data_IF_060033430621
#
_entry.id   IF_060033430621
#
_cell.length_a   1.000
_cell.length_b   1.000
_cell.length_c   1.000
_cell.angle_alpha   90.00
_cell.angle_beta   90.00
_cell.angle_gamma   90.00
#
_symmetry.space_group_name_H-M   'P 1'
#
loop_
_entity.id
_entity.type
_entity.pdbx_description
1 polymer ?
#
# COMPACT_ATOMS: atom_id res chain seq x y z
N UNK A 1 -1.01 -32.73 19.96
CA UNK A 1 -1.85 -33.29 18.60
C UNK A 1 -0.76 -33.91 18.75
N UNK A 2 -1.80 -35.32 18.43
CA UNK A 2 -1.00 -36.37 17.88
C UNK A 2 -1.42 -36.47 16.79
N UNK A 3 -0.07 -37.46 16.47
CA UNK A 3 0.12 -37.34 14.88
C UNK A 3 -0.98 -37.76 14.12
N UNK A 4 -1.59 -38.36 14.55
CA UNK A 4 -3.13 -38.91 13.59
C UNK A 4 -3.97 -38.16 13.25
N UNK A 5 -3.89 -36.98 14.67
CA UNK A 5 -4.86 -36.10 14.27
C UNK A 5 -4.07 -34.76 13.10
N UNK A 6 -3.15 -35.14 13.77
CA UNK A 6 -2.00 -33.56 11.97
C UNK A 6 -2.07 -34.41 10.86
N UNK A 7 -2.24 -35.37 10.89
CA UNK A 7 -2.35 -36.64 9.43
C UNK A 7 -3.56 -36.26 8.77
N UNK A 8 -4.74 -36.19 9.63
CA UNK A 8 -5.93 -36.09 9.50
C UNK A 8 -6.28 -34.34 8.97
N UNK A 9 -5.67 -33.82 9.76
CA UNK A 9 -5.74 -32.63 9.44
C UNK A 9 -4.52 -31.90 8.19
N UNK A 10 -4.20 -32.33 7.51
CA UNK A 10 -3.46 -31.76 6.54
C UNK A 10 -4.10 -32.21 5.71
N UNK A 11 -4.10 -34.02 5.07
CA UNK A 11 -4.58 -34.22 4.04
C UNK A 11 -6.60 -33.85 3.91
N UNK A 12 -7.59 -33.73 4.99
CA UNK A 12 -8.31 -33.41 4.84
C UNK A 12 -8.64 -31.76 4.42
N UNK A 13 -7.76 -31.01 4.96
CA UNK A 13 -7.96 -29.42 5.16
C UNK A 13 -6.98 -28.90 4.47
N UNK A 14 -5.77 -29.11 4.59
CA UNK A 14 -4.50 -28.29 4.59
C UNK A 14 -4.28 -28.92 2.99
N UNK A 15 -4.14 -29.83 2.47
CA UNK A 15 -3.81 -30.07 1.27
C UNK A 15 -4.92 -29.29 -0.13
N UNK A 16 -6.39 -29.81 0.34
CA UNK A 16 -7.17 -29.43 -0.35
C UNK A 16 -7.18 -27.89 -0.55
N UNK A 17 -7.26 -26.96 0.70
CA UNK A 17 -7.16 -25.72 0.38
C UNK A 17 -5.94 -25.27 -0.12
N UNK A 18 -4.68 -25.17 0.14
CA UNK A 18 -3.19 -25.53 -0.62
C UNK A 18 -3.31 -25.53 -2.13
N UNK A 19 -3.95 -26.55 -2.58
CA UNK A 19 -4.58 -26.90 -3.99
C UNK A 19 -5.58 -25.96 -4.70
N UNK A 20 -6.32 -25.92 -3.66
CA UNK A 20 -7.50 -24.64 -4.66
C UNK A 20 -6.92 -23.26 -4.73
N UNK A 21 -5.88 -22.55 -3.48
CA UNK A 21 -5.35 -21.43 -3.76
C UNK A 21 -4.48 -21.43 -4.54
N UNK A 22 -3.66 -22.61 -4.86
CA UNK A 22 -2.83 -22.61 -6.01
C UNK A 22 -3.35 -22.83 -7.81
N UNK A 23 -4.97 -23.36 -7.89
CA UNK A 23 -5.50 -23.20 -8.83
C UNK A 23 -6.04 -22.07 -9.13
N UNK A 24 -6.70 -21.58 -7.91
CA UNK A 24 -7.40 -20.07 -8.21
C UNK A 24 -5.89 -19.24 -8.16
N UNK A 25 -4.81 -18.86 -8.01
CA UNK A 25 -3.57 -18.46 -8.57
C UNK A 25 -2.98 -18.72 -9.99
N UNK A 26 -3.78 -19.95 -10.24
CA UNK A 26 -3.13 -19.90 -11.75
C UNK A 26 -4.19 -19.13 -13.02
N UNK A 27 -5.67 -19.42 -12.32
CA UNK A 27 -6.63 -18.34 -12.79
C UNK A 27 -6.54 -16.99 -12.66
N UNK A 28 -5.87 -16.21 -11.94
CA UNK A 28 -6.03 -14.77 -11.51
C UNK A 28 -5.06 -14.36 -12.44
N UNK A 29 -3.80 -15.34 -12.70
CA UNK A 29 -2.95 -14.88 -13.18
C UNK A 29 -3.14 -14.70 -15.00
N UNK A 30 -3.93 -15.89 -15.37
CA UNK A 30 -3.73 -16.10 -16.98
C UNK A 30 -5.25 -15.54 -16.99
N UNK A 31 -6.60 -15.50 -16.54
CA UNK A 31 -7.59 -14.91 -16.83
C UNK A 31 -8.20 -13.91 -16.93
N UNK A 32 -7.39 -13.29 -15.19
CA UNK A 32 -8.18 -11.63 -15.07
C UNK A 32 -7.75 -10.79 -16.02
N UNK A 33 -6.12 -10.37 -16.44
CA UNK A 33 -5.80 -9.53 -17.23
C UNK A 33 -6.72 -9.73 -18.79
N UNK A 34 -7.06 -10.41 -19.51
CA UNK A 34 -7.93 -10.84 -20.60
C UNK A 34 -9.01 -9.69 -19.72
N UNK A 35 -9.76 -10.38 -19.23
CA UNK A 35 -10.76 -9.46 -18.39
C UNK A 35 -11.19 -8.10 -18.40
N UNK A 36 -9.88 -7.51 -17.63
CA UNK A 36 -9.75 -6.20 -17.24
C UNK A 36 -9.25 -5.43 -18.54
N UNK A 37 -8.76 -6.10 -19.41
CA UNK A 37 -8.43 -5.75 -20.71
C UNK A 37 -9.52 -5.23 -21.65
N UNK A 38 -10.37 -6.14 -21.65
CA UNK A 38 -12.12 -6.09 -22.16
C UNK A 38 -12.96 -5.35 -22.12
N UNK A 39 -12.90 -5.07 -20.22
CA UNK A 39 -13.29 -3.92 -20.07
C UNK A 39 -13.86 -2.72 -20.09
N UNK A 40 -12.01 -2.47 -20.04
CA UNK A 40 -11.40 -0.97 -20.76
C UNK A 40 -11.28 -0.65 -22.06
N UNK A 41 -11.57 -1.76 -23.38
CA UNK A 41 -12.46 -1.54 -24.32
C UNK A 41 -13.59 -1.37 -24.44
N UNK A 42 -14.20 -2.09 -23.79
CA UNK A 42 -15.78 -1.77 -23.49
C UNK A 42 -15.67 -0.37 -23.16
N UNK A 43 -15.37 0.24 -22.08
CA UNK A 43 -14.86 2.02 -21.83
C UNK A 43 -15.07 2.37 -22.53
N UNK A 44 -13.18 2.07 -23.38
CA UNK A 44 -12.96 3.24 -24.79
C UNK A 44 -14.61 3.24 -25.66
N UNK A 45 -14.91 2.06 -25.78
CA UNK A 45 -16.05 2.24 -26.62
C UNK A 45 -17.29 3.23 -26.21
N UNK A 46 -17.57 3.56 -25.13
CA UNK A 46 -18.43 4.57 -24.40
C UNK A 46 -19.74 3.55 -24.62
N UNK A 47 -19.26 1.80 -24.20
CA UNK A 47 -20.24 1.07 -23.73
C UNK A 47 -20.76 0.65 -22.60
N UNK A 48 -19.75 1.07 -21.93
CA UNK A 48 -19.76 0.57 -20.39
C UNK A 48 -19.85 2.07 -19.24
N UNK A 49 -20.73 2.16 -18.42
CA UNK A 49 -20.25 3.15 -17.24
C UNK A 49 -19.47 2.81 -16.61
N UNK A 50 -18.47 4.02 -16.25
CA UNK A 50 -17.44 3.71 -15.64
C UNK A 50 -18.15 4.21 -14.04
N UNK A 51 -17.88 2.75 -13.23
CA UNK A 51 -17.97 2.80 -11.96
C UNK A 51 -16.51 2.78 -10.89
N UNK A 52 -16.25 3.90 -10.28
CA UNK A 52 -15.33 4.06 -9.94
C UNK A 52 -14.49 3.10 -8.69
N UNK A 53 -15.25 1.92 -8.31
CA UNK A 53 -15.16 1.15 -7.39
C UNK A 53 -14.79 -0.49 -8.44
N UNK A 54 -14.88 -0.16 -9.92
CA UNK A 54 -14.32 -1.48 -11.08
C UNK A 54 -13.32 -2.07 -10.81
N UNK A 55 -12.15 -1.38 -10.92
CA UNK A 55 -10.93 -1.85 -10.61
C UNK A 55 -9.99 -1.41 -9.83
N UNK A 56 -9.28 -1.81 -9.00
CA UNK A 56 -7.96 -1.92 -7.95
C UNK A 56 -7.05 -0.65 -8.99
N UNK A 57 -6.17 0.08 -7.98
CA UNK A 57 -5.10 0.76 -8.27
C UNK A 57 -4.19 -0.09 -9.38
N UNK A 58 -3.81 -0.96 -8.90
CA UNK A 58 -2.59 -2.04 -9.27
C UNK A 58 -2.77 -2.58 -10.99
N UNK A 59 -4.26 -2.85 -11.00
CA UNK A 59 -4.72 -3.40 -12.36
C UNK A 59 -4.93 -2.15 -13.36
N UNK A 60 -5.60 -0.75 -13.22
CA UNK A 60 -5.53 0.18 -13.42
C UNK A 60 -4.15 0.62 -14.09
N UNK A 61 -3.18 0.74 -12.91
CA UNK A 61 -1.59 1.08 -13.59
C UNK A 61 -1.04 0.35 -14.56
N UNK A 62 -1.42 -1.17 -14.59
CA UNK A 62 -1.01 -2.09 -15.37
C UNK A 62 -0.93 -1.63 -17.16
N UNK A 63 -2.55 -0.77 -17.38
CA UNK A 63 -2.75 -1.13 -18.72
C UNK A 63 -2.63 1.01 -19.13
N UNK A 64 -1.95 1.47 -18.16
CA UNK A 64 -1.90 2.83 -18.84
C UNK A 64 -0.61 3.37 -20.00
N UNK A 65 0.07 1.94 -19.94
CA UNK A 65 1.29 1.93 -21.18
C UNK A 65 0.28 1.46 -22.81
N UNK A 66 -0.92 0.24 -22.27
CA UNK A 66 -1.22 -0.38 -23.27
C UNK A 66 -1.47 0.54 -24.44
N UNK A 67 -1.78 0.49 -25.51
CA UNK A 67 -2.05 1.38 -27.31
C UNK A 67 -3.34 1.34 -27.13
N UNK A 68 -3.75 0.38 -26.38
CA UNK A 68 -5.54 -0.08 -27.18
C UNK A 68 -6.36 0.91 -26.27
N UNK A 69 -5.54 0.49 -24.97
CA UNK A 69 -6.54 1.00 -23.58
C UNK A 69 -6.45 1.68 -22.69
N UNK A 70 -4.78 2.42 -22.56
CA UNK A 70 -4.53 3.17 -21.81
C UNK A 70 -5.31 4.52 -21.38
N UNK A 71 -6.30 5.23 -22.57
CA UNK A 71 -6.92 6.16 -22.30
C UNK A 71 -8.37 5.77 -21.33
N UNK A 72 -8.74 4.72 -21.40
CA UNK A 72 -9.43 4.29 -20.74
C UNK A 72 -9.30 3.76 -19.61
N UNK A 73 -7.72 3.21 -19.25
CA UNK A 73 -6.87 3.26 -17.93
C UNK A 73 -7.14 4.80 -17.39
N UNK A 74 -6.49 5.72 -17.50
CA UNK A 74 -6.48 6.94 -17.54
C UNK A 74 -7.72 7.70 -17.04
N UNK A 75 -8.76 7.14 -18.08
CA UNK A 75 -9.73 7.54 -17.58
C UNK A 75 -10.47 7.27 -15.96
N UNK A 76 -10.25 5.80 -15.61
CA UNK A 76 -10.76 4.72 -14.62
C UNK A 76 -10.12 5.37 -13.55
N UNK A 77 -8.95 5.91 -13.72
CA UNK A 77 -8.23 6.23 -12.68
C UNK A 77 -8.68 7.35 -12.35
N UNK A 78 -8.74 8.64 -13.06
CA UNK A 78 -9.82 9.71 -12.39
C UNK A 78 -10.98 9.66 -11.89
N UNK A 79 -11.52 8.99 -12.19
CA UNK A 79 -13.27 8.42 -11.31
C UNK A 79 -13.23 7.61 -9.85
N UNK A 80 -11.90 7.03 -10.12
CA UNK A 80 -11.53 6.20 -8.70
C UNK A 80 -10.91 7.29 -7.90
N UNK A 81 -10.29 8.24 -8.35
CA UNK A 81 -9.61 9.30 -7.65
C UNK A 81 -10.46 10.32 -7.21
N UNK A 82 -11.40 10.46 -8.05
CA UNK A 82 -12.42 11.65 -7.71
C UNK A 82 -13.36 10.97 -6.64
N UNK A 83 -14.27 9.42 -6.78
CA UNK A 83 -14.54 9.13 -5.68
C UNK A 83 -14.15 8.94 -4.47
N UNK A 84 -12.67 8.68 -4.27
CA UNK A 84 -11.95 8.35 -2.82
C UNK A 84 -12.10 9.81 -2.53
N UNK A 85 -11.95 11.09 -3.66
CA UNK A 85 -11.67 12.56 -3.00
C UNK A 85 -13.26 13.32 -2.59
N UNK A 86 -14.43 12.80 -3.16
CA UNK A 86 -15.73 13.37 -2.53
C UNK A 86 -16.06 12.36 -2.03
N UNK A 87 -16.08 10.98 -0.91
CA UNK A 87 -16.65 10.55 0.07
C UNK A 87 -16.65 11.19 1.44
N UNK A 88 -17.24 10.48 2.26
CA UNK A 88 -17.72 11.24 3.49
C UNK A 88 -16.64 12.30 4.36
N UNK A 89 -15.42 11.95 4.13
CA UNK A 89 -14.47 12.50 4.20
C UNK A 89 -12.84 11.81 3.27
N UNK A 90 -12.28 13.07 2.44
CA UNK A 90 -11.01 12.40 1.82
C UNK A 90 -9.78 11.77 2.94
N UNK A 91 -10.18 10.44 3.07
CA UNK A 91 -9.53 9.41 3.61
C UNK A 91 -7.82 9.34 4.10
N UNK A 92 -7.21 10.15 3.24
CA UNK A 92 -6.04 9.90 2.84
C UNK A 92 -5.45 11.70 3.22
N UNK A 93 -6.31 11.94 3.97
CA UNK A 93 -5.52 13.59 3.76
C UNK A 93 -4.40 13.63 4.84
N UNK A 94 -3.43 14.04 4.50
CA UNK A 94 -2.36 14.49 5.50
C UNK A 94 -1.38 13.09 5.60
N UNK A 95 -1.37 12.23 4.98
CA UNK A 95 -0.63 10.74 4.31
C UNK A 95 0.39 10.85 3.58
N UNK A 96 1.60 10.19 4.28
CA UNK A 96 2.65 10.19 3.19
C UNK A 96 2.73 8.97 2.65
N UNK A 97 3.51 8.64 1.08
CA UNK A 97 3.95 7.06 1.02
C UNK A 97 5.10 7.38 1.02
N UNK A 98 5.85 6.22 1.43
CA UNK A 98 7.23 6.27 1.52
C UNK A 98 6.93 4.67 0.10
N UNK A 99 8.00 4.97 -0.93
CA UNK A 99 8.04 3.69 -1.49
C UNK A 99 9.30 3.33 -1.84
N UNK A 100 9.49 2.24 -1.57
CA UNK A 100 10.56 1.18 -1.82
C UNK A 100 10.72 0.09 -2.98
N UNK A 101 10.82 0.20 -3.81
CA UNK A 101 10.91 -0.63 -4.94
C UNK A 101 11.79 -1.64 -5.51
N UNK A 102 12.32 -2.58 -4.05
CA UNK A 102 14.01 -3.62 -4.45
C UNK A 102 13.76 -4.47 -5.24
N UNK A 103 15.06 -5.06 -5.76
CA UNK A 103 15.19 -6.31 -6.44
C UNK A 103 14.07 -7.17 -6.23
N UNK A 104 13.74 -7.82 -5.18
CA UNK A 104 12.85 -8.66 -4.62
C UNK A 104 11.68 -8.56 -5.48
N UNK A 105 10.92 -6.70 -5.55
CA UNK A 105 9.63 -6.73 -5.67
C UNK A 105 9.74 -6.61 -7.60
N UNK A 106 10.43 -7.47 -7.99
CA UNK A 106 10.69 -6.75 -9.31
C UNK A 106 9.78 -7.62 -10.30
N UNK A 107 8.61 -8.37 -9.38
CA UNK A 107 7.81 -9.08 -10.20
C UNK A 107 6.66 -7.69 -10.54
N UNK A 108 6.49 -7.61 -12.10
CA UNK A 108 5.51 -6.66 -12.31
C UNK A 108 4.02 -6.26 -11.43
N UNK A 109 3.56 -7.37 -11.30
CA UNK A 109 2.08 -6.99 -10.08
C UNK A 109 2.64 -6.67 -9.08
N UNK A 110 4.40 -6.63 -8.31
CA UNK A 110 4.19 -6.23 -7.18
C UNK A 110 4.58 -4.89 -7.10
N UNK A 111 5.20 -4.75 -7.97
CA UNK A 111 5.80 -3.29 -8.59
C UNK A 111 4.72 -2.36 -9.10
N UNK A 112 3.72 -2.93 -9.75
CA UNK A 112 2.81 -1.97 -10.00
C UNK A 112 1.67 -1.53 -8.97
N UNK A 113 1.61 -2.69 -8.07
CA UNK A 113 0.74 -2.18 -6.89
C UNK A 113 1.60 -1.07 -5.66
N UNK A 114 3.28 -1.46 -5.53
CA UNK A 114 3.86 -0.65 -5.12
C UNK A 114 3.78 1.19 -5.29
N UNK A 115 3.67 1.18 -6.97
CA UNK A 115 3.77 2.29 -7.72
C UNK A 115 2.35 2.80 -7.31
N UNK A 116 0.88 1.85 -7.56
CA UNK A 116 -0.07 2.76 -7.53
C UNK A 116 -0.81 2.94 -6.53
N UNK A 117 -0.26 2.64 -5.03
CA UNK A 117 -0.77 2.78 -4.01
C UNK A 117 0.43 3.98 -3.22
N UNK A 118 1.31 3.95 -3.72
CA UNK A 118 2.11 5.01 -3.91
C UNK A 118 2.12 7.09 -3.90
N UNK A 119 1.32 6.31 -5.36
CA UNK A 119 0.63 7.42 -6.35
C UNK A 119 -0.85 7.51 -6.27
N UNK A 120 -0.86 7.15 -5.62
CA UNK A 120 -2.50 7.21 -4.82
C UNK A 120 -2.62 8.27 -3.42
N UNK A 121 -1.87 7.31 -2.46
CA UNK A 121 -1.84 8.15 -1.26
C UNK A 121 -0.85 9.77 -1.79
N UNK A 122 -0.28 9.57 -2.64
CA UNK A 122 0.21 10.95 -2.82
C UNK A 122 -0.72 12.12 -3.33
N UNK A 123 -1.54 11.62 -4.49
CA UNK A 123 -2.35 12.50 -4.95
C UNK A 123 -3.34 12.86 -3.93
N UNK A 124 -3.82 12.02 -2.83
CA UNK A 124 -4.92 12.03 -1.89
C UNK A 124 -4.27 13.48 -1.04
N UNK A 125 -3.21 13.00 -0.49
CA UNK A 125 -2.93 13.96 0.18
C UNK A 125 -3.08 15.40 0.27
N UNK A 126 -2.71 16.09 0.91
CA UNK A 126 -3.32 17.67 0.88
C UNK A 126 -2.28 18.68 0.84
N UNK A 127 -2.43 20.19 0.32
CA UNK A 127 -1.80 20.77 -0.13
C UNK A 127 -1.68 22.04 1.12
N UNK A 128 -0.39 22.49 1.56
CA UNK A 128 0.60 22.44 0.50
C UNK A 128 1.98 21.98 0.74
N UNK A 129 2.20 21.23 1.78
CA UNK A 129 3.14 20.48 2.10
C UNK A 129 3.27 18.95 1.79
N UNK A 130 2.21 18.32 1.20
CA UNK A 130 2.05 17.14 1.55
C UNK A 130 2.19 16.59 0.16
N UNK A 131 0.88 17.17 -1.12
CA UNK A 131 0.13 16.71 -2.08
C UNK A 131 1.06 16.63 -3.19
N UNK A 132 0.91 15.34 -3.90
CA UNK A 132 1.94 15.24 -5.06
C UNK A 132 3.36 14.75 -4.38
N UNK A 133 3.79 14.40 -3.14
CA UNK A 133 4.82 13.75 -2.50
C UNK A 133 4.99 12.76 -2.38
N UNK A 134 6.07 12.07 -2.52
CA UNK A 134 6.56 10.84 -2.13
C UNK A 134 8.49 10.72 -1.81
N UNK A 135 8.34 9.81 -0.56
CA UNK A 135 9.53 9.68 -0.35
C UNK A 135 10.00 8.43 -0.88
N UNK A 136 11.33 7.99 -1.18
CA UNK A 136 12.25 7.47 -1.72
C UNK A 136 13.51 7.12 -0.84
N UNK A 137 14.12 5.99 -1.39
CA UNK A 137 15.28 5.68 -0.52
C UNK A 137 16.18 5.97 -1.74
N UNK A 138 17.73 6.48 -1.15
CA UNK A 138 18.14 6.57 -2.38
C UNK A 138 18.88 5.07 -2.64
N UNK A 139 19.90 5.07 -3.97
CA UNK A 139 20.27 3.87 -4.74
C UNK A 139 21.64 3.49 -3.31
N UNK A 140 22.17 3.97 -2.75
CA UNK A 140 23.47 3.46 -2.31
C UNK A 140 22.61 3.54 -0.47
N UNK A 141 24.27 3.21 -0.08
CA UNK A 141 23.58 2.92 1.10
C UNK A 141 23.57 3.61 2.33
N UNK A 142 24.40 4.92 1.73
CA UNK A 142 24.74 6.04 2.98
C UNK A 142 23.90 6.87 2.23
N UNK A 143 22.83 6.96 1.43
CA UNK A 143 22.10 8.03 0.47
C UNK A 143 20.55 8.06 2.03
N UNK A 144 20.61 9.60 2.19
CA UNK A 144 19.56 9.38 3.13
C UNK A 144 18.24 9.18 2.17
N UNK A 145 17.32 9.27 2.92
CA UNK A 145 15.90 9.67 2.12
C UNK A 145 15.74 10.70 1.67
N UNK A 146 14.62 10.87 0.44
CA UNK A 146 14.39 11.87 -0.56
C UNK A 146 12.99 12.23 -0.53
N UNK A 147 12.56 13.30 -0.54
CA UNK A 147 11.41 13.56 -0.65
C UNK A 147 11.29 14.31 -2.03
N UNK A 148 10.63 13.31 -2.61
CA UNK A 148 10.34 14.06 -4.61
C UNK A 148 8.70 14.26 -4.55
N UNK A 149 8.73 15.42 -5.54
CA UNK A 149 7.30 15.95 -6.05
C UNK A 149 7.66 15.08 -7.12
N UNK A 150 5.94 13.97 -7.36
CA UNK A 150 5.88 13.64 -8.17
C UNK A 150 6.05 14.09 -9.71
N UNK A 151 6.16 13.62 -10.72
CA UNK A 151 6.29 14.82 -11.77
C UNK A 151 5.35 14.12 -12.87
N UNK A 152 4.67 14.57 -13.73
CA UNK A 152 4.05 14.20 -15.41
C UNK A 152 2.32 14.53 -14.69
N UNK A 153 1.70 14.81 -15.95
CA UNK A 153 0.56 15.59 -16.32
C UNK A 153 -0.63 14.52 -16.51
N UNK A 154 0.02 13.39 -16.36
CA UNK A 154 -1.13 11.98 -16.66
C UNK A 154 -0.71 10.83 -16.00
N UNK A 155 -1.13 9.67 -15.49
CA UNK A 155 -1.14 8.25 -14.53
C UNK A 155 0.51 7.92 -15.45
N UNK A 156 0.33 7.80 -16.90
CA UNK A 156 1.73 7.31 -16.91
C UNK A 156 2.77 7.58 -17.15
N UNK A 157 2.87 9.19 -17.15
CA UNK A 157 4.41 9.92 -16.98
C UNK A 157 4.68 9.68 -15.48
N UNK A 158 3.57 9.92 -15.12
CA UNK A 158 3.98 9.69 -12.60
C UNK A 158 4.22 8.38 -12.73
N UNK A 159 3.58 7.61 -12.83
CA UNK A 159 4.38 5.76 -12.78
C UNK A 159 5.39 5.92 -13.51
N UNK A 160 6.02 6.45 -14.91
CA UNK A 160 7.12 6.43 -15.05
C UNK A 160 8.50 7.57 -14.22
N UNK A 161 7.88 8.28 -13.66
CA UNK A 161 8.54 9.09 -12.86
C UNK A 161 8.80 8.22 -11.07
N UNK A 162 7.80 7.31 -11.02
CA UNK A 162 8.00 6.92 -9.53
C UNK A 162 8.84 5.20 -9.83
N UNK A 163 8.65 4.52 -10.91
CA UNK A 163 9.46 3.61 -11.50
C UNK A 163 10.80 4.04 -11.42
N UNK A 164 10.96 5.49 -12.11
CA UNK A 164 12.66 5.44 -11.84
C UNK A 164 13.49 6.05 -10.57
N UNK A 165 12.33 6.58 -9.85
CA UNK A 165 12.64 7.05 -9.14
C UNK A 165 12.95 6.34 -7.40
N UNK A 166 11.91 5.72 -7.29
CA UNK A 166 11.67 4.46 -6.35
C UNK A 166 12.28 3.03 -6.55
N UNK A 167 12.44 2.50 -7.58
CA UNK A 167 13.03 1.62 -7.61
C UNK A 167 14.62 1.51 -7.37
N UNK A 168 15.26 0.63 -6.85
CA UNK A 168 16.22 0.22 -6.36
C UNK A 168 17.01 -0.96 -6.20
N UNK A 169 18.35 -0.87 -7.32
CA UNK A 169 18.82 -2.31 -7.61
C UNK A 169 19.66 -2.86 -6.08
N UNK A 170 19.21 -2.43 -5.26
CA UNK A 170 19.43 -3.06 -3.88
C UNK A 170 18.65 -3.84 -2.70
N UNK A 171 18.88 -4.62 -2.01
CA UNK A 171 17.69 -5.40 -1.15
C UNK A 171 17.75 -4.57 0.24
N UNK A 172 18.51 -2.86 0.13
CA UNK A 172 17.86 -2.57 1.53
C UNK A 172 16.89 -2.06 1.85
N UNK A 173 16.53 -2.57 3.49
CA UNK A 173 14.99 -2.21 3.60
C UNK A 173 15.58 -0.71 4.32
N UNK A 174 14.18 0.39 4.07
CA UNK A 174 13.65 1.76 4.30
C UNK A 174 14.35 1.85 6.13
N UNK A 175 15.69 2.44 5.75
CA UNK A 175 15.58 3.16 7.41
C UNK A 175 14.29 3.84 8.27
N UNK A 176 13.83 3.62 9.10
CA UNK A 176 12.65 4.11 9.62
C UNK A 176 12.73 5.68 10.48
N UNK A 177 14.47 5.53 10.87
CA UNK A 177 14.72 6.41 11.60
C UNK A 177 15.06 7.67 11.15
N UNK A 178 15.62 7.64 9.92
CA UNK A 178 15.72 8.76 8.62
C UNK A 178 14.23 8.96 8.00
N UNK A 179 13.56 8.31 7.88
CA UNK A 179 12.46 8.88 7.51
C UNK A 179 11.36 9.98 8.71
N UNK A 180 11.58 9.35 9.30
CA UNK A 180 11.19 10.23 10.64
C UNK A 180 11.45 11.73 10.55
N UNK A 181 13.36 11.60 10.62
CA UNK A 181 13.95 13.18 10.64
C UNK A 181 13.89 13.97 9.54
N UNK A 182 13.55 13.24 8.24
CA UNK A 182 13.35 13.76 7.20
C UNK A 182 11.62 14.50 6.94
N UNK A 183 10.61 13.75 7.73
CA UNK A 183 9.32 14.37 8.20
C UNK A 183 9.49 15.75 8.93
N UNK A 184 10.36 15.41 9.62
CA UNK A 184 10.19 16.39 10.72
C UNK A 184 11.44 17.64 10.47
N UNK A 185 12.42 17.95 9.69
CA UNK A 185 13.14 18.36 8.75
C UNK A 185 11.80 19.22 8.23
N UNK A 186 11.43 18.79 7.10
CA UNK A 186 10.61 18.91 5.78
C UNK A 186 9.76 20.05 7.19
N UNK A 187 9.23 19.68 8.28
CA UNK A 187 7.98 20.20 8.62
C UNK A 187 8.52 21.66 9.30
N UNK A 188 9.70 21.04 10.13
CA UNK A 188 10.44 22.46 10.40
C UNK A 188 11.15 23.48 9.35
N UNK A 189 11.38 22.83 8.84
CA UNK A 189 11.69 23.78 7.14
C UNK A 189 11.13 24.62 6.69
N UNK A 190 9.61 24.14 6.50
CA UNK A 190 7.68 24.87 6.41
C UNK A 190 7.27 25.29 7.17
N UNK A 191 7.59 25.90 8.34
CA UNK A 191 6.77 26.30 9.51
C UNK A 191 5.12 25.59 9.58
N UNK A 192 5.54 24.33 9.09
CA UNK A 192 3.87 23.50 8.65
C UNK A 192 3.44 23.74 10.54
N UNK A 193 1.95 23.35 10.68
CA UNK A 193 1.42 23.57 11.49
C UNK A 193 1.26 22.75 11.89
N UNK A 194 0.66 22.26 13.10
CA UNK A 194 0.27 20.72 13.52
C UNK A 194 -1.15 20.25 13.11
N UNK A 195 -1.59 20.93 12.30
CA UNK A 195 -2.90 20.30 11.36
C UNK A 195 -2.29 19.97 10.26
N UNK A 196 -1.29 20.32 9.88
CA UNK A 196 -0.58 20.31 8.44
C UNK A 196 0.58 19.06 8.26
N UNK A 197 0.86 18.72 9.80
CA UNK A 197 1.63 17.69 9.98
C UNK A 197 0.94 16.05 9.72
N UNK A 198 1.92 15.31 8.97
CA UNK A 198 1.44 14.06 8.33
C UNK A 198 1.00 13.03 9.60
N UNK A 199 -0.36 12.91 9.44
CA UNK A 199 -0.80 11.51 10.24
C UNK A 199 -0.85 10.28 10.43
N UNK A 200 -0.32 9.95 8.76
CA UNK A 200 0.14 8.78 8.59
C UNK A 200 1.08 8.32 7.41
N UNK A 201 2.04 7.38 7.73
CA UNK A 201 3.14 7.43 6.94
C UNK A 201 3.04 5.67 6.47
N UNK A 202 2.67 5.26 5.09
CA UNK A 202 2.51 3.93 4.11
C UNK A 202 3.76 3.77 3.58
N UNK A 203 4.74 2.67 4.23
CA UNK A 203 5.57 2.45 3.80
C UNK A 203 5.64 1.24 2.93
N UNK A 204 5.68 0.98 1.47
CA UNK A 204 5.32 0.24 0.85
C UNK A 204 6.64 -0.49 0.23
N UNK A 205 7.06 -1.41 0.95
CA UNK A 205 8.26 -2.23 0.95
C UNK A 205 8.47 -3.62 0.96
N UNK A 206 9.48 -4.09 0.62
CA UNK A 206 10.06 -5.65 1.08
C UNK A 206 10.22 -5.95 2.77
N UNK A 207 11.36 -4.61 2.70
CA UNK A 207 11.85 -4.78 4.25
C UNK A 207 12.11 -3.47 4.69
N UNK A 208 12.19 -3.15 5.82
CA UNK A 208 12.37 -2.16 6.96
C UNK A 208 13.40 -2.22 7.79
N UNK A 209 14.20 -1.35 8.38
CA UNK A 209 15.41 -1.35 9.32
C UNK A 209 14.86 0.24 10.34
N UNK A 210 15.58 -0.60 11.81
CA UNK A 210 14.69 0.34 12.61
C UNK A 210 16.40 1.25 13.33
N UNK A 211 17.35 1.87 12.52
CA UNK A 211 17.90 2.51 12.82
C UNK A 211 19.28 1.69 13.06
N UNK A 212 20.33 1.72 14.34
CA UNK A 212 20.92 0.65 14.33
C UNK A 212 20.59 -0.74 15.31
N UNK A 213 21.34 -1.70 14.95
CA UNK A 213 21.22 -3.31 15.04
C UNK A 213 20.03 -3.67 16.17
N UNK A 214 20.10 -2.75 17.45
CA UNK A 214 19.44 -3.42 18.86
C UNK A 214 18.39 -2.54 19.11
N UNK A 215 17.54 -1.87 18.45
CA UNK A 215 16.42 -1.01 18.77
C UNK A 215 14.90 -1.41 18.46
N UNK A 216 14.26 -1.77 19.45
CA UNK A 216 12.92 -1.93 18.79
C UNK A 216 12.13 -0.79 18.54
N UNK A 217 10.95 -1.30 17.43
CA UNK A 217 9.94 0.03 17.39
C UNK A 217 9.53 0.26 18.20
N UNK A 218 9.18 0.40 19.51
CA UNK A 218 8.82 1.48 20.42
C UNK A 218 10.09 1.89 21.08
N UNK A 219 11.09 1.75 21.30
CA UNK A 219 12.43 2.44 21.96
C UNK A 219 12.40 3.58 20.62
N UNK A 220 12.61 3.46 19.60
CA UNK A 220 12.64 3.96 18.44
C UNK A 220 11.51 5.27 18.05
N UNK A 221 10.35 4.60 18.40
CA UNK A 221 9.12 5.59 18.49
C UNK A 221 9.31 6.68 18.84
N UNK A 222 9.61 5.92 20.23
CA UNK A 222 9.66 7.33 21.81
C UNK A 222 10.14 8.27 21.65
N UNK A 223 11.23 7.80 20.98
CA UNK A 223 12.38 8.70 20.75
C UNK A 223 12.37 9.68 19.72
N UNK A 224 11.31 8.88 18.54
CA UNK A 224 11.41 10.33 17.95
C UNK A 224 9.99 11.15 18.06
N UNK A 225 9.02 10.60 18.73
CA UNK A 225 8.13 11.45 19.04
C UNK A 225 8.73 12.76 20.12
N UNK A 226 9.51 12.07 21.07
CA UNK A 226 10.37 13.12 22.17
C UNK A 226 10.79 14.48 21.11
N UNK A 227 11.85 13.84 20.10
CA UNK A 227 12.54 14.54 18.64
C UNK A 227 11.38 15.77 18.37
N UNK A 228 10.23 15.47 17.97
CA UNK A 228 9.08 16.26 17.46
C UNK A 228 8.82 17.14 18.83
N UNK A 229 8.35 16.99 19.82
CA UNK A 229 8.06 17.91 20.76
C UNK A 229 9.49 18.81 20.94
N UNK A 230 10.75 18.33 21.27
CA UNK A 230 11.59 19.22 21.64
C UNK A 230 11.80 20.67 20.19
N UNK A 231 10.89 20.24 19.17
CA UNK A 231 11.10 21.14 17.82
C UNK A 231 9.60 21.96 18.15
N UNK A 232 9.01 21.55 18.83
CA UNK A 232 7.66 22.58 19.18
C UNK A 232 6.38 22.01 18.83
N UNK A 233 6.92 20.65 18.04
CA UNK A 233 5.43 19.90 17.87
C UNK A 233 4.83 18.96 18.96
N UNK A 234 3.60 18.80 19.19
CA UNK A 234 2.46 18.25 19.95
C UNK A 234 2.99 16.59 19.76
N UNK A 235 2.23 16.22 21.13
CA UNK A 235 2.63 14.86 21.19
C UNK A 235 2.00 14.22 19.75
N UNK A 236 0.89 14.52 19.51
CA UNK A 236 0.01 14.15 18.14
C UNK A 236 0.85 14.41 16.98
N UNK A 237 1.80 14.98 16.73
CA UNK A 237 2.62 15.32 15.66
C UNK A 237 3.68 14.56 14.80
N UNK A 238 3.64 13.11 15.94
CA UNK A 238 4.58 11.61 15.50
C UNK A 238 3.26 11.24 14.69
N UNK A 239 3.76 10.68 13.55
CA UNK A 239 2.75 10.00 12.31
C UNK A 239 2.39 8.39 12.74
N UNK A 240 1.34 7.64 12.80
CA UNK A 240 1.26 6.43 12.62
C UNK A 240 1.60 5.84 11.42
N UNK A 241 2.35 5.01 11.46
CA UNK A 241 3.00 4.19 10.80
C UNK A 241 2.41 2.99 10.51
N UNK A 242 2.72 2.81 8.75
CA UNK A 242 2.18 1.12 8.44
C UNK A 242 2.88 0.95 7.49
N UNK A 243 3.69 0.28 7.75
CA UNK A 243 4.42 -0.73 7.07
C UNK A 243 4.05 -1.88 6.93
N UNK A 244 3.77 -1.85 5.29
CA UNK A 244 3.11 -2.90 4.52
C UNK A 244 4.10 -3.98 3.65
N UNK A 245 4.55 -4.73 3.68
CA UNK A 245 5.25 -5.97 3.35
C UNK A 245 4.52 -6.67 1.86
N UNK A 246 4.51 -5.77 0.92
CA UNK A 246 3.71 -5.88 -0.42
C UNK A 246 4.41 -7.37 -1.04
N UNK A 247 5.97 -7.59 -0.86
CA UNK A 247 6.52 -9.08 -0.83
C UNK A 247 5.94 -9.90 -0.63
N UNK A 248 4.84 -10.79 -0.95
CA UNK A 248 4.14 -12.20 -0.79
C UNK A 248 4.20 -12.74 -1.48
N UNK A 249 5.21 -13.64 -1.87
CA UNK A 249 5.47 -14.87 -3.21
C UNK A 249 4.86 -16.12 -2.60
N UNK A 250 4.38 -16.32 -1.40
CA UNK A 250 4.10 -17.91 -1.01
C UNK A 250 2.85 -17.89 -0.43
N UNK A 251 1.65 -16.98 -0.12
CA UNK A 251 0.52 -16.86 0.27
C UNK A 251 0.55 -17.66 1.74
N UNK A 252 1.32 -16.95 2.18
CA UNK A 252 2.04 -17.14 3.62
C UNK A 252 0.48 -15.91 4.31
N UNK A 253 -0.02 -16.46 5.05
CA UNK A 253 -1.49 -15.53 5.85
C UNK A 253 -1.36 -14.09 5.65
N UNK A 254 -1.77 -13.28 5.49
CA UNK A 254 -2.39 -12.16 5.88
C UNK A 254 -2.22 -11.55 6.76
N UNK A 255 -0.76 -10.67 7.46
CA UNK A 255 -0.68 -10.61 8.87
C UNK A 255 -0.78 -9.46 9.23
N UNK A 256 -1.52 -8.69 10.37
CA UNK A 256 -1.37 -7.60 11.07
C UNK A 256 -1.21 -7.61 12.20
N UNK A 257 0.19 -7.07 12.46
CA UNK A 257 0.99 -7.05 13.87
C UNK A 257 0.82 -5.44 14.21
N UNK A 258 0.44 -4.80 15.56
CA UNK A 258 0.63 -4.03 15.89
C UNK A 258 1.69 -3.54 16.88
N UNK A 259 2.68 -3.77 17.20
CA UNK A 259 3.94 -3.99 18.09
C UNK A 259 3.65 -3.04 18.57
N UNK A 260 2.97 -1.25 18.62
CA UNK A 260 3.43 -0.35 19.61
C UNK A 260 2.21 0.34 18.58
N UNK A 261 1.14 1.31 19.71
CA UNK A 261 0.24 2.06 19.38
C UNK A 261 1.18 3.32 18.47
N UNK A 262 0.55 3.49 17.15
CA UNK A 262 1.25 4.03 16.54
C UNK A 262 2.12 3.34 15.35
N UNK A 263 2.15 1.99 15.56
CA UNK A 263 2.42 0.80 14.27
C UNK A 263 1.91 0.09 13.89
N UNK A 264 1.66 -0.32 12.54
CA UNK A 264 1.03 -1.20 11.94
C UNK A 264 1.88 -1.77 11.49
N UNK A 265 2.39 -3.48 11.50
CA UNK A 265 2.96 -3.93 10.00
C UNK A 265 1.92 -4.86 9.37
N UNK A 266 1.60 -4.75 8.14
CA UNK A 266 0.90 -5.45 7.22
C UNK A 266 1.74 -6.10 6.12
N UNK A 267 1.24 -7.79 6.24
CA UNK A 267 1.82 -8.45 4.76
C UNK A 267 0.59 -8.92 4.09
N UNK A 268 1.23 -9.16 2.78
CA UNK A 268 0.09 -9.28 1.71
C UNK A 268 -0.14 -9.00 0.75
N UNK A 269 -0.84 -8.90 -0.04
CA UNK A 269 -1.06 -8.24 -1.35
C UNK A 269 -2.55 -8.95 -1.93
N UNK A 270 -3.56 -8.90 -1.08
CA UNK A 270 -4.87 -9.94 -1.62
C UNK A 270 -5.48 -8.36 -1.99
N UNK A 271 -6.46 -8.54 -3.27
CA UNK A 271 -7.64 -7.36 -3.33
C UNK A 271 -8.44 -7.43 -2.53
N UNK A 272 -8.76 -8.12 -1.59
CA UNK A 272 -9.63 -8.09 -0.42
C UNK A 272 -8.95 -7.00 0.32
N UNK A 273 -7.11 -6.85 0.97
CA UNK A 273 -6.79 -6.27 1.36
C UNK A 273 -6.40 -4.76 1.28
N UNK A 274 -6.25 -4.87 -0.67
CA UNK A 274 -6.05 -3.36 -0.86
C UNK A 274 -7.34 -2.93 -1.56
N UNK A 275 -8.56 -3.26 -1.13
CA UNK A 275 -10.10 -3.09 -1.24
C UNK A 275 -10.17 -2.23 0.34
N UNK A 276 -9.48 -3.05 1.35
CA UNK A 276 -9.67 -2.64 3.03
C UNK A 276 -9.10 -1.35 3.29
N UNK A 277 -8.12 -1.51 2.56
CA UNK A 277 -7.09 -0.26 2.86
C UNK A 277 -7.87 0.60 2.02
N UNK A 278 -8.22 0.90 0.48
CA UNK A 278 -9.27 1.74 0.10
C UNK A 278 -10.23 2.29 0.85
N UNK A 279 -10.85 1.48 1.23
CA UNK A 279 -12.06 1.93 1.95
C UNK A 279 -12.04 2.22 3.08
N UNK A 280 -10.90 1.93 3.96
CA UNK A 280 -11.05 2.57 5.31
C UNK A 280 -9.88 3.60 5.56
N UNK A 281 -9.16 4.51 4.02
CA UNK A 281 -8.40 5.17 4.65
C UNK A 281 -6.77 4.75 5.16
N UNK A 282 -6.76 3.05 4.95
CA UNK A 282 -5.46 2.99 5.28
C UNK A 282 -5.57 2.30 6.86
N UNK A 283 -6.88 2.76 7.23
CA UNK A 283 -7.14 1.82 8.62
C UNK A 283 -7.23 0.50 8.31
N UNK A 284 -6.03 -0.74 9.27
CA UNK A 284 -6.06 -1.89 8.75
C UNK A 284 -5.79 -2.69 9.99
N UNK A 285 -7.13 -2.93 10.95
CA UNK A 285 -6.67 -4.29 11.77
C UNK A 285 -7.02 -5.93 11.41
N UNK A 286 -6.50 -6.58 12.26
CA UNK A 286 -7.24 -8.02 12.05
C UNK A 286 -8.91 -7.98 12.03
N UNK A 287 -9.56 -7.75 12.95
CA UNK A 287 -10.92 -7.89 12.64
C UNK A 287 -11.00 -7.28 11.40
N UNK A 288 -10.57 -5.59 11.23
CA UNK A 288 -11.34 -5.40 9.49
C UNK A 288 -10.61 -6.39 8.42
N UNK A 289 -9.76 -7.17 8.83
CA UNK A 289 -9.01 -8.42 7.61
C UNK A 289 -10.00 -8.88 7.46
N UNK A 290 -10.31 -10.09 8.93
CA UNK A 290 -11.24 -11.04 8.68
C UNK A 290 -13.00 -11.37 8.53
N UNK A 291 -13.31 -9.43 8.46
CA UNK A 291 -14.28 -9.06 7.92
C UNK A 291 -14.86 -9.08 6.49
N UNK A 292 -13.87 -8.61 6.09
CA UNK A 292 -13.89 -8.25 4.67
C UNK A 292 -13.48 -9.80 4.43
N UNK A 293 -12.74 -10.13 4.32
CA UNK A 293 -12.47 -11.50 3.81
C UNK A 293 -13.95 -12.37 4.03
N UNK A 294 -14.67 -12.28 4.65
CA UNK A 294 -15.94 -12.86 5.12
C UNK A 294 -17.10 -12.71 4.24
N UNK A 295 -16.78 -11.22 4.15
CA UNK A 295 -18.00 -10.30 3.58
C UNK A 295 -18.78 -10.87 2.03
N UNK A 296 -17.75 -12.07 1.56
CA UNK A 296 -18.52 -12.10 0.45
C UNK A 296 -19.37 -12.79 0.43
N UNK A 297 -20.84 -12.96 -0.56
CA UNK A 297 -22.05 -13.54 -0.61
C UNK A 297 -22.01 -14.88 -0.56
N UNK A 298 -20.76 -15.72 -1.01
CA UNK A 298 -20.06 -17.17 -0.47
C UNK A 298 -20.27 -17.92 0.79
N UNK A 299 -19.65 -16.53 1.52
CA UNK A 299 -19.60 -17.05 2.85
C UNK A 299 -20.90 -16.68 3.93
N UNK A 300 -21.65 -15.33 3.53
CA UNK A 300 -23.08 -14.97 4.06
C UNK A 300 -24.28 -16.29 4.16
N UNK A 301 -23.64 -17.57 3.67
CA UNK A 301 -24.45 -18.53 4.01
C UNK A 301 -24.20 -19.52 5.17
N UNK A 302 -23.29 -18.80 5.68
CA UNK A 302 -22.13 -20.03 6.85
C UNK A 302 -22.97 -19.20 7.85
N UNK A 303 -23.45 -20.02 9.02
CA UNK A 303 -24.13 -20.02 10.39
C UNK A 303 -22.58 -20.57 11.26
N UNK A 304 -22.19 -19.19 12.04
CA UNK A 304 -21.45 -19.68 13.50
C UNK A 304 -22.37 -21.04 14.08
N UNK A 305 -22.01 -22.30 14.42
CA UNK A 305 -22.25 -22.62 15.37
C UNK A 305 -21.40 -22.89 16.92
N UNK A 306 -22.40 -22.51 18.12
CA UNK A 306 -21.61 -23.22 19.06
C UNK A 306 -21.41 -24.42 19.59
#
# INVERSE_FOLDING_TARGET
>A
MRIEEWERLRKEFLEPLTEYSRQRMRLYLNQMPCVIKKYLEEVKAGGSIIKSDTLLPHYIIRYVKDKDVGEAAEIQWKEMMENIYQGEENKFKNCLAVCNITYAMSAASITELAASLGILVSELSEEPAWKGKVITLGPLRDKLPLLHSIQGSDLKSRYDFVIRACSNSYSQGVDFDQVCDLILEVAVNNNLKAEQMIKKVFLFTDSVRFGGCSTSWKTLYEAKRSKFKEQGYGDDAMPHILFWNIWDIAGFMHRVEEPHPGVTLLRGNSNTLIKSFLDNGGEISRHQIMEAAIANKEYQTLSVVD
#
